data_IF_485043776429
#
_entry.id   IF_485043776429
#
_cell.length_a   1.000
_cell.length_b   1.000
_cell.length_c   1.000
_cell.angle_alpha   90.00
_cell.angle_beta   90.00
_cell.angle_gamma   90.00
#
_symmetry.space_group_name_H-M   'P 1'
#
loop_
_entity.id
_entity.type
_entity.pdbx_description
1 polymer ?
#
# COMPACT_ATOMS: atom_id res chain seq x y z
N UNK A 1 -39.64 29.74 40.28
CA UNK A 1 -39.27 28.90 38.97
C UNK A 1 -37.41 28.65 38.55
N UNK A 2 -37.78 27.48 38.54
CA UNK A 2 -36.35 27.36 38.31
C UNK A 2 -35.92 26.91 37.25
N UNK A 3 -35.68 27.58 36.18
CA UNK A 3 -35.04 27.22 35.03
C UNK A 3 -34.38 26.43 34.78
N UNK A 4 -34.55 24.65 34.04
CA UNK A 4 -33.68 23.87 33.97
C UNK A 4 -32.79 24.42 32.78
N UNK A 5 -31.35 24.79 32.99
CA UNK A 5 -30.78 24.73 31.39
C UNK A 5 -30.26 23.49 30.90
N UNK A 6 -30.63 23.20 29.62
CA UNK A 6 -30.50 21.74 28.71
C UNK A 6 -28.83 22.34 28.23
N UNK A 7 -27.69 21.57 28.99
CA UNK A 7 -26.58 21.79 28.23
C UNK A 7 -26.42 21.37 26.94
N UNK A 8 -26.58 21.12 25.85
CA UNK A 8 -26.43 20.57 25.20
C UNK A 8 -24.96 20.33 24.35
N UNK A 9 -24.60 19.26 24.88
CA UNK A 9 -22.93 18.56 24.07
C UNK A 9 -23.09 18.60 22.83
N UNK A 10 -22.63 19.40 22.18
CA UNK A 10 -21.95 19.22 20.92
C UNK A 10 -20.85 18.71 20.82
N UNK A 11 -20.86 16.63 20.65
CA UNK A 11 -20.03 16.45 20.05
C UNK A 11 -19.63 16.14 18.60
N UNK A 12 -18.56 17.26 18.48
CA UNK A 12 -18.08 17.52 16.82
C UNK A 12 -17.20 15.79 16.67
N UNK A 13 -17.52 14.85 16.05
CA UNK A 13 -16.98 13.85 15.14
C UNK A 13 -16.12 14.32 14.25
N UNK A 14 -14.94 15.08 14.53
CA UNK A 14 -13.93 14.81 13.45
C UNK A 14 -13.58 13.10 12.83
N UNK A 15 -14.60 12.58 11.94
CA UNK A 15 -13.93 11.91 10.98
C UNK A 15 -12.85 12.29 10.12
N UNK A 16 -11.82 11.70 10.79
CA UNK A 16 -10.52 12.05 9.70
C UNK A 16 -10.47 10.89 8.34
N UNK A 17 -10.98 10.97 7.37
CA UNK A 17 -11.08 10.35 5.70
C UNK A 17 -9.66 10.17 5.61
N UNK A 18 -9.03 9.32 6.06
CA UNK A 18 -7.87 8.77 5.00
C UNK A 18 -8.71 8.15 3.90
N UNK A 19 -8.69 8.78 2.69
CA UNK A 19 -9.11 7.97 1.76
C UNK A 19 -8.08 7.15 1.28
N UNK A 20 -8.01 5.91 1.86
CA UNK A 20 -7.72 4.59 1.70
C UNK A 20 -8.82 3.90 0.90
N UNK A 21 -8.46 3.34 -0.10
CA UNK A 21 -9.57 2.75 -0.94
C UNK A 21 -8.72 1.78 -1.87
N UNK A 22 -8.13 1.18 -2.03
CA UNK A 22 -7.21 0.12 -2.49
C UNK A 22 -6.60 -0.73 -1.96
N UNK A 23 -6.88 -1.80 -1.38
CA UNK A 23 -6.63 -2.65 -0.46
C UNK A 23 -7.01 -4.34 -1.04
N UNK A 24 -6.10 -5.23 -0.90
CA UNK A 24 -6.34 -6.45 -1.55
C UNK A 24 -5.35 -7.05 -0.43
N UNK A 25 -6.31 -8.12 0.08
CA UNK A 25 -5.71 -9.35 0.75
C UNK A 25 -5.88 -10.81 -0.04
N UNK A 26 -4.40 -11.23 0.31
CA UNK A 26 -4.46 -12.60 -0.42
C UNK A 26 -4.55 -13.80 0.76
N UNK A 27 -5.15 -14.63 0.00
CA UNK A 27 -6.39 -15.83 0.34
C UNK A 27 -5.14 -16.91 1.11
N UNK A 28 -5.27 -17.24 2.30
CA UNK A 28 -4.88 -17.79 3.43
C UNK A 28 -3.41 -17.01 3.58
N UNK A 29 -3.04 -16.20 3.23
CA UNK A 29 -1.90 -15.17 3.75
C UNK A 29 -0.36 -15.66 3.05
N UNK A 30 -1.29 -15.86 1.54
CA UNK A 30 -0.18 -16.22 0.50
C UNK A 30 -0.15 -15.66 -0.92
N UNK A 31 0.99 -14.73 -1.30
CA UNK A 31 0.57 -14.00 -2.52
C UNK A 31 1.67 -15.16 -3.53
N UNK A 32 0.82 -15.73 -4.52
CA UNK A 32 0.93 -16.59 -5.73
C UNK A 32 1.33 -15.32 -6.88
N UNK A 33 2.10 -16.07 -7.33
CA UNK A 33 3.64 -15.18 -8.53
C UNK A 33 2.30 -14.68 -9.98
N UNK A 34 1.76 -15.80 -9.40
CA UNK A 34 0.69 -15.40 -10.93
C UNK A 34 -0.41 -14.81 -10.73
N UNK A 35 -1.03 -13.99 -9.52
CA UNK A 35 -2.00 -12.90 -8.79
C UNK A 35 -1.17 -11.81 -8.84
N UNK A 36 -1.54 -11.24 -9.78
CA UNK A 36 -1.56 -9.22 -10.01
C UNK A 36 -2.25 -9.18 -9.32
N UNK A 37 -1.97 -7.82 -8.33
CA UNK A 37 -2.84 -6.75 -7.61
C UNK A 37 -2.92 -5.50 -8.20
N UNK A 38 -4.05 -5.26 -8.70
CA UNK A 38 -4.66 -3.59 -9.74
C UNK A 38 -5.26 -3.07 -8.43
N UNK A 39 -4.46 -1.59 -8.54
CA UNK A 39 -5.09 -0.41 -7.79
C UNK A 39 -5.29 0.41 -9.03
N UNK A 40 -6.81 1.13 -8.83
CA UNK A 40 -7.33 2.18 -10.61
C UNK A 40 -7.32 3.59 -9.37
N UNK A 41 -6.87 4.49 -9.89
CA UNK A 41 -7.33 5.91 -9.81
C UNK A 41 -7.55 6.83 -11.11
N UNK A 42 -8.85 8.15 -10.24
CA UNK A 42 -9.07 8.83 -11.30
C UNK A 42 -8.60 10.19 -10.77
N UNK A 43 -8.27 10.68 -11.82
CA UNK A 43 -7.30 11.98 -11.40
C UNK A 43 -8.52 12.88 -11.77
N UNK A 44 -9.29 13.86 -11.37
CA UNK A 44 -10.11 14.87 -11.66
C UNK A 44 -9.53 15.95 -12.49
N UNK A 45 -8.33 15.93 -12.05
CA UNK A 45 -7.40 17.42 -12.55
C UNK A 45 -6.02 16.80 -12.93
N UNK A 46 -5.64 18.06 -13.98
CA UNK A 46 -4.27 18.00 -14.29
C UNK A 46 -3.49 18.30 -13.18
N UNK A 47 -1.90 17.76 -13.26
CA UNK A 47 -1.01 18.62 -12.48
C UNK A 47 -0.79 18.63 -11.12
N UNK A 48 -1.82 17.93 -10.25
CA UNK A 48 -1.64 17.81 -9.08
C UNK A 48 -0.54 16.82 -8.98
N UNK A 49 0.79 16.55 -7.60
CA UNK A 49 1.85 16.02 -7.42
C UNK A 49 1.17 15.46 -6.41
N UNK A 50 1.15 13.92 -6.39
CA UNK A 50 0.83 13.05 -5.69
C UNK A 50 2.31 11.95 -4.69
N UNK A 51 2.02 12.00 -3.47
CA UNK A 51 2.78 10.60 -3.09
C UNK A 51 2.55 9.41 -3.26
N UNK A 52 3.01 8.35 -3.90
CA UNK A 52 2.06 6.86 -3.64
C UNK A 52 2.73 6.03 -2.45
N UNK A 53 2.40 5.97 -1.70
CA UNK A 53 2.24 5.16 -0.43
C UNK A 53 2.34 3.52 -0.86
N UNK A 54 2.81 2.20 -0.60
CA UNK A 54 2.82 1.09 -0.20
C UNK A 54 2.60 0.97 1.25
N UNK A 55 1.51 0.02 1.24
CA UNK A 55 1.52 -0.46 2.42
C UNK A 55 1.52 -2.30 2.43
N UNK A 56 2.55 -2.56 3.30
CA UNK A 56 2.91 -4.33 3.06
C UNK A 56 1.99 -4.69 4.26
N UNK A 57 1.19 -5.68 4.54
CA UNK A 57 0.65 -6.54 5.66
C UNK A 57 1.07 -7.69 5.47
N UNK A 58 1.88 -8.30 6.72
CA UNK A 58 2.51 -9.64 6.85
C UNK A 58 2.66 -10.39 8.20
N UNK A 59 3.21 -11.37 8.02
CA UNK A 59 3.20 -12.52 9.20
C UNK A 59 4.44 -12.01 9.84
N UNK A 60 4.15 -12.37 11.45
CA UNK A 60 5.78 -12.67 11.80
C UNK A 60 6.86 -13.46 11.24
N UNK A 61 6.06 -14.72 10.67
CA UNK A 61 6.25 -15.86 10.35
C UNK A 61 7.19 -15.91 9.28
N UNK A 62 7.20 -14.55 8.54
CA UNK A 62 7.40 -14.27 6.91
C UNK A 62 8.83 -14.26 6.80
N UNK A 63 9.67 -15.60 5.61
CA UNK A 63 11.30 -15.76 6.10
C UNK A 63 11.43 -14.88 5.51
N UNK A 64 11.17 -13.52 4.76
CA UNK A 64 12.74 -13.03 4.57
C UNK A 64 12.67 -11.14 5.31
N UNK A 65 13.32 -10.50 4.73
CA UNK A 65 13.06 -9.14 5.61
C UNK A 65 13.36 -8.10 4.53
N UNK A 66 12.97 -8.41 3.24
CA UNK A 66 12.35 -7.95 2.20
C UNK A 66 11.30 -8.00 1.20
N UNK A 67 10.60 -7.80 0.34
CA UNK A 67 9.53 -8.09 -0.33
C UNK A 67 9.81 -7.36 -1.77
N UNK A 68 10.70 -7.82 -2.72
CA UNK A 68 10.06 -7.28 -4.14
C UNK A 68 9.50 -7.24 -5.15
N UNK A 69 8.99 -6.21 -5.55
CA UNK A 69 7.69 -6.33 -6.63
C UNK A 69 8.07 -5.57 -8.14
N UNK A 70 6.96 -5.82 -8.83
CA UNK A 70 7.31 -5.23 -10.19
C UNK A 70 5.88 -3.99 -10.04
N UNK A 71 6.25 -2.77 -10.11
CA UNK A 71 5.13 -2.40 -10.30
C UNK A 71 4.82 -1.65 -11.75
N UNK A 72 3.51 -1.77 -11.97
CA UNK A 72 3.78 -1.71 -13.68
C UNK A 72 2.32 -0.46 -13.77
N UNK A 73 2.57 0.99 -14.34
CA UNK A 73 2.12 1.86 -14.51
C UNK A 73 0.59 2.14 -15.82
N UNK A 74 -0.56 1.88 -15.39
CA UNK A 74 -1.04 2.24 -17.02
C UNK A 74 -1.87 3.64 -16.96
N UNK A 75 -1.86 4.25 -18.09
CA UNK A 75 -2.99 5.29 -18.35
C UNK A 75 -3.90 4.79 -19.32
N UNK A 76 -4.93 5.06 -19.14
CA UNK A 76 -6.06 4.77 -20.32
C UNK A 76 -5.28 3.01 -20.69
N UNK A 77 -5.43 2.33 -20.05
CA UNK A 77 -4.78 0.74 -20.38
C UNK A 77 -3.70 1.01 -21.52
N UNK A 78 -2.94 2.32 -21.62
CA UNK A 78 -1.78 1.81 -21.97
C UNK A 78 -0.75 1.77 -21.26
N UNK A 79 0.48 0.80 -21.05
CA UNK A 79 1.03 0.79 -20.44
C UNK A 79 2.39 2.15 -20.39
N UNK A 80 2.55 2.51 -19.10
CA UNK A 80 3.52 3.90 -19.52
C UNK A 80 5.15 3.60 -18.96
N UNK A 81 5.24 2.73 -17.59
CA UNK A 81 6.50 2.33 -17.14
C UNK A 81 6.23 1.14 -16.36
N UNK A 82 7.35 0.65 -15.73
CA UNK A 82 7.57 -0.21 -14.83
C UNK A 82 8.71 -0.29 -14.20
N UNK A 83 8.66 -0.05 -13.16
CA UNK A 83 9.18 0.11 -11.74
C UNK A 83 9.52 -0.99 -10.98
N UNK A 84 11.28 -1.49 -10.16
CA UNK A 84 11.39 -2.72 -9.32
C UNK A 84 11.29 -1.97 -7.95
N UNK A 85 10.37 -2.46 -7.43
CA UNK A 85 10.40 -2.34 -5.56
C UNK A 85 11.10 -2.78 -5.04
N UNK A 86 12.09 -2.85 -3.95
CA UNK A 86 12.74 -3.66 -2.93
C UNK A 86 11.96 -2.70 -1.83
N UNK A 87 11.14 -3.28 -1.00
CA UNK A 87 10.79 -2.84 0.54
C UNK A 87 11.36 -3.48 1.38
N UNK A 88 12.29 -2.93 2.13
CA UNK A 88 12.73 -3.32 3.64
C UNK A 88 11.82 -3.76 4.48
N UNK A 89 11.50 -4.39 4.71
CA UNK A 89 10.72 -4.71 5.45
C UNK A 89 11.20 -5.02 6.98
N UNK A 90 12.58 -5.66 7.25
CA UNK A 90 13.34 -6.02 8.51
C UNK A 90 14.46 -5.80 8.39
N UNK A 91 15.11 -5.10 9.34
CA UNK A 91 16.38 -4.72 9.94
C UNK A 91 17.44 -5.99 9.38
N UNK A 92 18.73 -5.84 9.32
CA UNK A 92 19.49 -7.03 9.09
C UNK A 92 19.24 -7.95 10.39
N UNK A 93 19.19 -7.51 11.73
CA UNK A 93 18.93 -8.11 13.07
C UNK A 93 17.37 -9.16 12.77
N UNK A 94 17.01 -8.46 12.10
CA UNK A 94 15.98 -9.47 11.81
C UNK A 94 14.74 -8.78 12.70
N UNK A 95 14.60 -7.58 12.80
CA UNK A 95 13.55 -6.70 13.91
C UNK A 95 12.78 -5.98 12.25
N UNK A 96 11.50 -5.98 12.30
CA UNK A 96 10.53 -5.34 11.58
C UNK A 96 10.22 -3.98 11.94
N UNK A 97 10.52 -3.63 10.81
CA UNK A 97 9.90 -2.45 10.68
C UNK A 97 8.74 -1.87 11.19
N UNK A 98 7.50 -2.66 10.32
CA UNK A 98 6.31 -2.44 10.37
C UNK A 98 5.77 -2.87 11.93
N UNK A 99 4.49 -2.13 12.25
CA UNK A 99 3.99 -1.37 13.33
C UNK A 99 2.75 -3.01 13.79
N UNK A 100 2.87 -3.48 14.43
CA UNK A 100 1.38 -4.09 14.80
C UNK A 100 1.40 -4.58 16.17
N UNK A 101 0.16 -5.90 16.32
CA UNK A 101 0.11 -6.80 17.53
C UNK A 101 -0.03 -8.12 16.99
N UNK A 102 0.41 -8.65 18.05
CA UNK A 102 0.79 -10.25 17.56
C UNK A 102 1.30 -10.98 17.01
N UNK A 103 1.08 -11.15 15.64
CA UNK A 103 1.64 -11.70 14.70
C UNK A 103 1.78 -11.15 13.83
N UNK A 104 1.22 -10.08 13.47
CA UNK A 104 0.73 -9.31 12.57
C UNK A 104 1.93 -8.00 12.39
N UNK A 105 2.38 -7.38 10.94
CA UNK A 105 3.04 -6.22 11.10
C UNK A 105 2.53 -5.80 9.48
N UNK A 106 2.41 -4.58 9.93
CA UNK A 106 2.07 -3.50 8.85
C UNK A 106 3.26 -2.70 8.80
N UNK A 107 3.99 -2.63 7.34
CA UNK A 107 4.44 -1.49 7.17
C UNK A 107 4.56 -0.50 5.71
N UNK A 108 4.24 0.57 6.19
CA UNK A 108 4.08 1.53 4.71
C UNK A 108 5.19 1.80 4.41
N UNK A 109 5.87 1.82 3.48
CA UNK A 109 6.69 2.57 2.46
C UNK A 109 6.72 3.76 2.06
N UNK A 110 6.71 5.15 2.57
CA UNK A 110 6.56 6.06 2.21
C UNK A 110 7.68 6.37 1.14
N UNK A 111 7.26 7.01 0.50
CA UNK A 111 8.11 7.94 -0.75
C UNK A 111 8.28 6.86 -1.76
N UNK A 112 7.84 5.42 -2.04
CA UNK A 112 8.02 4.65 -2.75
C UNK A 112 8.40 4.64 -4.33
N UNK A 113 7.96 6.54 -4.59
CA UNK A 113 8.38 6.83 -5.91
C UNK A 113 8.33 7.96 -5.58
N UNK A 114 9.21 8.83 -6.29
CA UNK A 114 9.25 10.68 -6.12
C UNK A 114 7.86 11.22 -6.68
N UNK A 115 7.08 12.31 -6.13
CA UNK A 115 6.04 12.71 -6.38
C UNK A 115 6.06 12.83 -7.47
N UNK A 116 5.13 12.20 -8.23
CA UNK A 116 4.60 12.53 -9.57
C UNK A 116 3.20 13.12 -10.07
N UNK A 117 3.17 14.06 -11.34
CA UNK A 117 2.37 14.47 -11.89
C UNK A 117 1.23 13.44 -12.65
N UNK A 118 0.27 13.28 -12.28
CA UNK A 118 -0.46 12.40 -12.99
C UNK A 118 -1.28 13.16 -13.90
N UNK A 119 -1.38 12.54 -14.84
CA UNK A 119 -2.27 13.28 -15.83
C UNK A 119 -3.82 13.41 -15.39
N UNK A 120 -5.12 14.51 -16.05
CA UNK A 120 -6.12 13.85 -16.14
C UNK A 120 -6.97 12.75 -16.42
N UNK A 121 -7.59 11.51 -15.43
CA UNK A 121 -7.85 10.37 -16.39
C UNK A 121 -7.64 9.71 -15.21
N UNK A 122 -7.99 8.13 -16.18
CA UNK A 122 -7.60 6.97 -15.35
C UNK A 122 -6.44 6.39 -15.31
N UNK A 123 -5.55 6.12 -13.99
CA UNK A 123 -4.41 5.51 -13.94
C UNK A 123 -4.89 3.72 -13.17
N UNK A 124 -4.09 2.89 -13.68
CA UNK A 124 -4.00 1.86 -13.09
C UNK A 124 -2.40 0.84 -12.43
N UNK A 125 -2.30 0.78 -11.18
CA UNK A 125 -1.53 0.12 -10.90
C UNK A 125 -1.14 -1.37 -10.40
N UNK A 126 -0.22 -1.78 -11.29
CA UNK A 126 -0.41 -3.95 -11.31
C UNK A 126 0.82 -3.47 -10.45
N UNK A 127 0.35 -4.58 -9.37
CA UNK A 127 1.57 -5.05 -8.81
C UNK A 127 1.93 -6.27 -9.15
N UNK A 128 3.14 -7.03 -9.84
CA UNK A 128 3.46 -8.15 -9.65
C UNK A 128 4.47 -8.74 -8.77
N UNK A 129 4.27 -9.94 -8.26
CA UNK A 129 5.51 -10.39 -7.43
C UNK A 129 6.62 -10.79 -7.96
N UNK A 130 7.89 -10.43 -7.53
CA UNK A 130 9.32 -10.25 -8.00
C UNK A 130 10.15 -11.08 -7.43
N UNK A 131 10.41 -11.91 -6.09
CA UNK A 131 10.56 -12.70 -5.45
C UNK A 131 10.98 -13.87 -6.15
N UNK A 132 12.48 -14.42 -5.88
CA UNK A 132 13.45 -14.96 -6.14
C UNK A 132 14.34 -16.05 -4.84
N UNK A 133 14.59 -17.12 -5.39
CA UNK A 133 14.73 -17.87 -3.79
C UNK A 133 16.85 -17.96 -4.22
N UNK A 134 17.01 -18.30 -3.48
CA UNK A 134 18.48 -18.56 -3.09
C UNK A 134 19.20 -19.08 -4.77
N UNK A 135 18.41 -19.55 -5.08
CA UNK A 135 18.77 -20.47 -6.96
C UNK A 135 18.21 -19.46 -7.83
N UNK A 136 17.98 -18.50 -7.80
CA UNK A 136 17.18 -17.33 -8.58
C UNK A 136 15.85 -17.86 -9.53
N UNK A 137 15.52 -18.96 -8.85
CA UNK A 137 14.53 -19.32 -9.59
C UNK A 137 12.99 -18.60 -8.58
N UNK A 138 12.16 -17.91 -9.81
CA UNK A 138 10.96 -17.55 -8.65
C UNK A 138 10.09 -18.11 -8.37
N UNK A 139 9.73 -17.29 -6.67
CA UNK A 139 8.49 -17.91 -5.85
C UNK A 139 7.94 -17.77 -6.20
N UNK A 140 6.91 -19.13 -6.34
CA UNK A 140 5.70 -19.08 -6.98
C UNK A 140 4.09 -18.95 -5.67
N UNK A 141 4.82 -19.62 -4.50
CA UNK A 141 3.35 -19.06 -3.48
C UNK A 141 4.22 -18.79 -2.07
N UNK A 142 4.49 -17.39 -2.36
CA UNK A 142 5.03 -16.64 -1.14
C UNK A 142 4.01 -16.43 -0.06
N UNK A 143 4.70 -16.93 0.82
CA UNK A 143 3.64 -17.23 2.85
C UNK A 143 3.87 -16.39 3.14
N UNK A 144 2.98 -16.27 3.99
CA UNK A 144 3.20 -14.61 5.10
C UNK A 144 2.64 -13.60 4.64
N UNK A 145 2.33 -12.99 3.60
CA UNK A 145 1.93 -11.77 3.21
C UNK A 145 0.14 -12.08 3.40
N UNK A 146 -0.20 -10.99 3.96
CA UNK A 146 -1.66 -11.09 4.61
C UNK A 146 -2.16 -10.03 3.06
N UNK A 147 -1.51 -8.61 3.03
CA UNK A 147 -2.14 -7.97 2.36
C UNK A 147 -1.77 -7.22 1.30
N UNK A 148 -1.74 -6.15 0.32
CA UNK A 148 -1.02 -4.94 0.09
C UNK A 148 -2.00 -3.49 -0.35
N UNK A 149 -1.57 -2.47 -0.16
CA UNK A 149 -2.89 -1.14 -0.45
C UNK A 149 -1.87 -0.04 -0.73
N UNK A 150 -2.38 -0.01 -1.65
CA UNK A 150 -1.90 1.50 -2.21
C UNK A 150 -2.37 3.01 -1.92
N UNK A 151 -1.72 4.31 -1.37
CA UNK A 151 -2.87 4.95 -1.12
C UNK A 151 -2.00 6.15 -2.07
N UNK A 152 -2.92 7.25 -2.25
CA UNK A 152 -2.28 8.62 -2.80
C UNK A 152 -2.19 9.79 -1.78
N UNK A 153 -1.37 9.97 -1.18
CA UNK A 153 -1.49 11.18 -0.28
C UNK A 153 -0.70 12.64 -1.12
N UNK A 154 -2.04 13.58 -1.47
CA UNK A 154 -1.14 15.03 -1.82
C UNK A 154 -0.09 15.08 -1.05
N UNK A 155 0.75 16.19 -2.14
CA UNK A 155 2.12 16.37 -1.54
C UNK A 155 1.90 18.07 -0.64
N UNK A 156 2.28 17.97 0.64
CA UNK A 156 2.15 18.56 1.25
C UNK A 156 3.79 19.26 1.42
N UNK A 157 3.01 20.98 1.05
CA UNK A 157 3.59 21.78 0.39
C UNK A 157 4.84 22.17 1.66
#
# INVERSE_FOLDING_TARGET
>A
MKKKIYLFLFVVFFSCSKEATNYHDFKQNTWKSMERVSFEFNFEDNAESYNLELAVRHKTSYPYQNLILFAHHYFENKKLSTDTLNIELASNSGRWYGKGKSDIREFVAENYDTPKTYSKGIHNIELELAMRNSKNLEIKELEGIIGVSLYLSEKNE
#
